data_IF_010752509800
#
_entry.id   IF_010752509800
#
_cell.length_a   1.000
_cell.length_b   1.000
_cell.length_c   1.000
_cell.angle_alpha   90.00
_cell.angle_beta   90.00
_cell.angle_gamma   90.00
#
_symmetry.space_group_name_H-M   'P 1'
#
loop_
_entity.id
_entity.type
_entity.pdbx_description
1 polymer ?
#
# COMPACT_ATOMS: atom_id res chain seq x y z
N UNK A 1 37.17 3.59 25.90
CA UNK A 1 35.49 3.91 25.34
C UNK A 1 35.66 3.71 24.24
N UNK A 2 35.54 2.25 24.33
CA UNK A 2 35.47 1.46 22.96
C UNK A 2 34.27 1.99 21.74
N UNK A 3 34.67 2.83 21.03
CA UNK A 3 33.47 3.21 19.70
C UNK A 3 33.01 1.82 18.86
N UNK A 4 31.93 1.03 19.15
CA UNK A 4 31.36 -0.24 18.41
C UNK A 4 31.30 0.23 17.01
N UNK A 5 32.24 0.03 16.03
CA UNK A 5 32.05 0.16 14.90
C UNK A 5 30.59 -0.26 14.05
N UNK A 6 29.75 0.21 14.18
CA UNK A 6 28.29 -0.84 13.04
C UNK A 6 29.11 -1.14 12.00
N UNK A 7 28.60 -2.25 11.82
CA UNK A 7 28.99 -3.06 10.42
C UNK A 7 28.23 -2.71 9.87
N UNK A 8 28.36 -2.01 8.51
CA UNK A 8 27.55 -1.79 7.57
C UNK A 8 26.38 -3.29 7.21
N UNK A 9 24.96 -2.94 7.72
CA UNK A 9 24.33 -3.83 7.15
C UNK A 9 24.16 -4.49 5.36
N UNK A 10 24.18 -5.29 5.40
CA UNK A 10 24.45 -5.94 4.28
C UNK A 10 23.43 -5.71 3.14
N UNK A 11 23.31 -5.16 2.02
CA UNK A 11 22.51 -5.18 0.79
C UNK A 11 21.43 -6.07 0.97
N UNK A 12 20.51 -5.48 0.88
CA UNK A 12 19.38 -6.99 0.47
C UNK A 12 19.23 -7.46 -1.10
N UNK A 13 19.45 -8.22 -1.14
CA UNK A 13 19.17 -8.97 -2.71
C UNK A 13 18.19 -8.59 -3.31
N UNK A 14 18.14 -8.16 -4.95
CA UNK A 14 16.74 -7.44 -5.70
C UNK A 14 15.35 -9.19 -5.50
N UNK A 15 15.69 -10.42 -5.20
CA UNK A 15 14.75 -11.50 -4.63
C UNK A 15 14.49 -11.35 -3.40
N UNK A 16 15.43 -10.93 -2.66
CA UNK A 16 14.69 -10.52 -1.22
C UNK A 16 13.53 -9.39 -1.17
N UNK A 17 13.62 -8.19 -1.87
CA UNK A 17 13.11 -7.57 -2.19
C UNK A 17 11.65 -7.04 -2.76
N UNK A 18 11.75 -8.09 -3.46
CA UNK A 18 10.66 -8.86 -4.08
C UNK A 18 9.44 -10.08 -3.44
N UNK A 19 10.61 -10.64 -3.12
CA UNK A 19 9.57 -11.30 -2.09
C UNK A 19 9.32 -10.69 -1.14
N UNK A 20 9.46 -9.89 0.11
CA UNK A 20 9.28 -8.69 0.91
C UNK A 20 8.18 -7.89 0.55
N UNK A 21 8.09 -7.54 -0.96
CA UNK A 21 6.69 -6.76 -1.33
C UNK A 21 5.64 -8.03 -1.68
N UNK A 22 5.74 -9.35 -2.17
CA UNK A 22 4.75 -9.86 -2.50
C UNK A 22 4.28 -10.65 -1.15
N UNK A 23 4.73 -10.60 0.03
CA UNK A 23 4.76 -10.87 1.38
C UNK A 23 4.23 -9.91 1.62
N UNK A 24 4.02 -8.23 1.30
CA UNK A 24 3.59 -7.27 2.53
C UNK A 24 2.04 -7.67 1.63
N UNK A 25 1.85 -7.33 0.47
CA UNK A 25 0.47 -7.39 -0.55
C UNK A 25 -0.54 -8.73 0.69
N UNK A 26 0.39 -9.84 0.18
CA UNK A 26 -0.21 -11.42 0.70
C UNK A 26 -0.55 -10.72 2.52
N UNK A 27 0.03 -10.48 3.39
CA UNK A 27 -0.05 -9.98 4.58
C UNK A 27 -1.60 -8.95 4.71
N UNK A 28 -1.91 -8.27 3.81
CA UNK A 28 -2.81 -7.05 3.46
C UNK A 28 -3.67 -7.50 3.39
N UNK A 29 -3.70 -8.85 2.34
CA UNK A 29 -4.90 -9.29 1.56
C UNK A 29 -5.45 -10.31 2.80
N UNK A 30 -4.73 -11.27 3.81
CA UNK A 30 -5.05 -12.17 4.39
C UNK A 30 -5.61 -11.19 5.90
N UNK A 31 -5.24 -10.13 5.67
CA UNK A 31 -5.69 -9.14 7.05
C UNK A 31 -7.57 -9.71 7.20
N UNK A 32 -8.24 -9.95 8.36
CA UNK A 32 -9.02 -10.42 8.55
C UNK A 32 -9.74 -10.04 10.29
N UNK A 33 -10.71 -9.14 10.02
CA UNK A 33 -11.54 -8.74 9.34
C UNK A 33 -11.08 -7.13 9.04
N UNK A 34 -11.84 -6.74 7.60
CA UNK A 34 -11.51 -5.63 7.05
C UNK A 34 -12.55 -5.43 6.49
N UNK A 35 -12.80 -3.72 6.57
CA UNK A 35 -14.08 -2.78 6.42
C UNK A 35 -14.08 -2.36 4.79
N UNK A 36 -15.09 -3.36 4.33
CA UNK A 36 -15.57 -3.21 2.53
C UNK A 36 -14.21 -3.33 2.09
N UNK A 37 -13.07 -4.56 2.14
CA UNK A 37 -12.18 -4.86 1.63
C UNK A 37 -12.32 -6.23 1.25
N UNK A 38 -11.79 -7.32 0.47
CA UNK A 38 -12.18 -8.78 0.31
C UNK A 38 -11.11 -9.10 1.56
N UNK A 39 -11.07 -9.75 2.20
CA UNK A 39 -11.14 -10.91 3.17
C UNK A 39 -11.17 -12.71 3.73
N UNK A 40 -11.13 -12.91 4.78
CA UNK A 40 -11.20 -14.52 4.56
C UNK A 40 -12.87 -14.61 4.69
N UNK A 41 -13.77 -14.02 5.14
CA UNK A 41 -14.96 -13.42 5.32
C UNK A 41 -15.90 -13.63 3.94
N UNK A 42 -15.09 -13.00 2.87
CA UNK A 42 -15.85 -12.99 1.34
C UNK A 42 -15.36 -11.90 0.90
N UNK A 43 -16.08 -11.68 -0.35
CA UNK A 43 -15.58 -10.24 -1.45
C UNK A 43 -15.76 -8.79 -0.77
N UNK A 44 -16.37 -8.49 0.49
CA UNK A 44 -16.51 -7.04 1.12
C UNK A 44 -17.27 -6.47 -0.17
N UNK A 45 -17.22 -5.13 -0.55
CA UNK A 45 -17.60 -4.18 -1.36
C UNK A 45 -17.74 -4.88 -3.23
N UNK A 46 -16.68 -6.03 -3.18
CA UNK A 46 -17.20 -6.34 -4.39
C UNK A 46 -17.64 -7.02 -4.69
N UNK A 47 -17.97 -7.73 -6.11
CA UNK A 47 -18.44 -8.70 -6.54
C UNK A 47 -17.51 -9.05 -7.81
N UNK A 48 -16.29 -8.98 -7.72
CA UNK A 48 -15.92 -9.22 -9.39
C UNK A 48 -13.90 -9.86 -9.01
N UNK A 49 -13.96 -10.32 -7.14
CA UNK A 49 -13.11 -10.21 -6.74
C UNK A 49 -13.01 -11.05 -5.69
N UNK A 50 -11.83 -12.19 -4.86
CA UNK A 50 -11.74 -12.61 -3.45
C UNK A 50 -10.56 -12.90 -3.59
N UNK A 51 -10.28 -13.65 -2.17
CA UNK A 51 -9.08 -13.86 -1.50
C UNK A 51 -7.96 -14.64 -2.47
N UNK A 52 -8.11 -15.16 -3.09
CA UNK A 52 -7.60 -16.28 -4.13
C UNK A 52 -6.97 -15.83 -5.08
N UNK A 53 -8.30 -14.66 -5.71
CA UNK A 53 -7.60 -13.88 -6.17
C UNK A 53 -6.21 -12.94 -6.34
N UNK A 54 -6.79 -12.43 -5.15
CA UNK A 54 -5.84 -11.66 -4.37
C UNK A 54 -5.11 -12.04 -4.23
N UNK A 55 -3.93 -13.66 -3.96
CA UNK A 55 -2.97 -14.14 -3.95
C UNK A 55 -2.40 -14.46 -5.39
N UNK A 56 -3.16 -15.17 -6.51
CA UNK A 56 -2.43 -15.01 -7.88
C UNK A 56 -2.22 -13.69 -8.05
N UNK A 57 -2.95 -12.54 -7.79
CA UNK A 57 -2.47 -11.12 -8.42
C UNK A 57 -1.01 -11.09 -7.67
N UNK A 58 -1.02 -10.78 -6.23
CA UNK A 58 -0.13 -10.79 -5.65
C UNK A 58 1.63 -11.44 -6.32
N UNK A 59 1.07 -12.93 -6.76
CA UNK A 59 2.55 -13.61 -6.93
C UNK A 59 2.58 -13.41 -8.33
N UNK A 60 1.68 -12.65 -9.20
CA UNK A 60 2.20 -12.10 -10.60
C UNK A 60 3.24 -11.13 -10.49
N UNK A 61 2.71 -10.22 -9.32
CA UNK A 61 3.69 -9.41 -9.41
C UNK A 61 4.96 -9.33 -9.06
N UNK A 62 5.67 -10.46 -8.65
CA UNK A 62 6.83 -11.24 -7.96
C UNK A 62 8.22 -10.28 -9.09
N UNK A 63 7.90 -10.97 -10.17
CA UNK A 63 9.06 -10.47 -11.16
C UNK A 63 9.30 -8.66 -11.57
N UNK A 64 8.41 -8.29 -11.95
CA UNK A 64 8.00 -6.83 -11.54
C UNK A 64 8.86 -5.82 -10.57
N UNK A 65 8.39 -6.22 -9.25
CA UNK A 65 9.17 -5.90 -8.05
C UNK A 65 11.14 -6.48 -7.90
N UNK A 66 10.83 -7.91 -8.81
CA UNK A 66 12.73 -7.85 -8.51
C UNK A 66 13.09 -7.06 -9.85
N UNK A 67 12.63 -6.73 -11.21
CA UNK A 67 13.24 -5.89 -11.75
C UNK A 67 13.18 -4.54 -11.44
N UNK A 68 12.21 -3.97 -10.75
CA UNK A 68 12.30 -2.77 -10.26
C UNK A 68 13.64 -2.51 -9.35
N UNK A 69 13.53 -3.33 -8.52
CA UNK A 69 15.07 -3.60 -7.49
C UNK A 69 16.45 -3.22 -8.66
N UNK A 70 16.38 -4.46 -9.69
CA UNK A 70 17.16 -4.42 -10.77
C UNK A 70 17.50 -3.81 -11.65
N UNK A 71 16.54 -2.81 -11.78
CA UNK A 71 17.09 -1.85 -12.64
C UNK A 71 17.89 -0.26 -11.98
N UNK A 72 17.10 -0.19 -10.72
CA UNK A 72 17.54 0.54 -9.89
C UNK A 72 19.17 0.57 -9.45
N UNK A 73 19.66 -0.57 -9.44
CA UNK A 73 21.16 -1.42 -9.14
C UNK A 73 21.91 -0.87 -10.27
N UNK A 74 21.62 -0.71 -11.42
CA UNK A 74 22.21 -0.56 -12.81
C UNK A 74 22.36 0.72 -13.31
N UNK A 75 21.77 1.30 -12.65
CA UNK A 75 21.45 3.25 -12.99
C UNK A 75 21.33 3.93 -11.78
N UNK A 76 21.51 5.42 -11.79
CA UNK A 76 21.03 6.22 -11.51
C UNK A 76 19.59 7.18 -11.45
N UNK A 77 19.16 7.42 -10.00
CA UNK A 77 18.14 7.88 -10.23
C UNK A 77 17.74 8.88 -10.88
N UNK A 78 17.16 8.94 -11.80
CA UNK A 78 16.81 10.27 -12.91
C UNK A 78 15.59 9.23 -14.21
N UNK A 79 15.63 10.32 -15.25
CA UNK A 79 14.54 9.86 -16.49
C UNK A 79 14.52 8.44 -16.80
N UNK A 80 15.67 8.41 -16.81
CA UNK A 80 16.11 7.00 -17.79
C UNK A 80 15.62 5.62 -16.99
N UNK A 81 16.35 5.71 -15.70
CA UNK A 81 15.37 4.98 -14.87
C UNK A 81 13.64 4.95 -14.46
N UNK A 82 13.27 5.90 -14.61
CA UNK A 82 12.03 6.34 -14.63
C UNK A 82 10.82 5.56 -15.76
N UNK A 83 11.68 6.12 -16.58
CA UNK A 83 11.05 5.36 -17.94
C UNK A 83 11.49 4.37 -17.61
N UNK A 84 12.16 3.18 -17.21
CA UNK A 84 12.72 1.66 -17.16
C UNK A 84 11.63 1.32 -16.20
N UNK A 85 11.58 1.84 -15.14
CA UNK A 85 10.52 1.44 -14.56
C UNK A 85 8.60 1.58 -14.35
N UNK A 86 8.54 2.71 -15.38
CA UNK A 86 7.58 2.95 -16.09
C UNK A 86 7.02 1.52 -17.16
N UNK A 87 7.97 1.21 -17.67
CA UNK A 87 8.14 0.09 -18.20
C UNK A 87 7.60 -1.34 -17.79
N UNK A 88 8.21 -1.72 -16.68
CA UNK A 88 8.10 -2.63 -16.00
C UNK A 88 6.99 -2.29 -15.42
N UNK A 89 6.51 -1.63 -14.75
CA UNK A 89 5.16 -1.74 -14.00
C UNK A 89 3.82 -1.65 -14.98
N UNK A 90 3.93 -1.11 -16.36
CA UNK A 90 2.82 -1.71 -17.02
C UNK A 90 3.00 -3.40 -17.79
N UNK A 91 4.34 -3.56 -18.05
CA UNK A 91 4.45 -5.31 -17.85
C UNK A 91 3.79 -5.71 -16.82
N UNK A 92 4.29 -5.62 -15.02
CA UNK A 92 3.42 -6.02 -13.81
C UNK A 92 1.92 -6.26 -14.13
N UNK A 93 0.96 -4.56 -14.16
CA UNK A 93 0.08 -4.55 -14.80
C UNK A 93 -0.59 -5.33 -15.77
N UNK A 94 -0.13 -5.67 -16.92
CA UNK A 94 -0.21 -7.22 -17.85
C UNK A 94 -0.55 -7.97 -16.87
N UNK A 95 0.33 -8.73 -16.50
CA UNK A 95 0.67 -9.76 -15.85
C UNK A 95 -0.57 -10.26 -14.36
N UNK A 96 -0.60 -8.94 -14.09
CA UNK A 96 -1.30 -9.05 -13.00
C UNK A 96 -2.98 -8.94 -13.25
N UNK A 97 -3.29 -8.23 -14.69
CA UNK A 97 -4.67 -8.64 -15.42
C UNK A 97 -4.81 -10.21 -16.07
N UNK A 98 -3.61 -10.54 -16.74
CA UNK A 98 -4.26 -12.02 -17.03
C UNK A 98 -4.10 -13.11 -16.12
N UNK A 99 -3.21 -12.73 -14.93
CA UNK A 99 -3.51 -13.46 -13.04
C UNK A 99 -5.30 -13.61 -12.98
N UNK A 100 -5.61 -12.44 -12.80
CA UNK A 100 -7.07 -11.55 -12.47
C UNK A 100 -8.18 -11.57 -13.72
N UNK A 101 -8.23 -12.14 -14.73
CA UNK A 101 -8.90 -12.10 -15.54
C UNK A 101 -9.32 -10.71 -16.24
N UNK A 102 -8.85 -9.60 -15.92
CA UNK A 102 -8.78 -8.72 -16.51
C UNK A 102 -9.50 -7.82 -14.82
N UNK A 103 -9.81 -8.30 -14.00
CA UNK A 103 -9.51 -7.69 -12.69
C UNK A 103 -8.82 -6.90 -12.32
N UNK A 104 -8.80 -5.74 -11.73
CA UNK A 104 -7.87 -4.69 -11.39
C UNK A 104 -7.82 -4.59 -9.81
N UNK A 105 -6.98 -5.52 -9.55
CA UNK A 105 -6.73 -5.62 -7.37
C UNK A 105 -5.84 -5.15 -7.11
N UNK A 106 -4.69 -5.10 -7.47
CA UNK A 106 -3.30 -4.11 -7.13
C UNK A 106 -2.29 -3.15 -7.89
N UNK A 107 -2.84 -2.32 -8.91
CA UNK A 107 -2.20 -1.74 -9.50
C UNK A 107 -1.26 -0.43 -8.27
N UNK A 108 -2.45 0.22 -7.71
CA UNK A 108 -2.13 1.31 -6.58
C UNK A 108 -1.08 0.68 -5.51
N UNK A 109 -0.94 -0.63 -5.41
CA UNK A 109 0.38 -1.60 -5.04
C UNK A 109 1.25 -1.38 -5.41
N UNK A 110 0.80 -2.42 -7.52
CA UNK A 110 2.51 -2.41 -7.92
C UNK A 110 2.58 -0.72 -7.77
N UNK A 111 2.54 0.15 -7.65
CA UNK A 111 2.38 1.56 -8.46
C UNK A 111 4.00 1.81 -7.18
N UNK A 112 3.47 1.64 -5.62
CA UNK A 112 3.81 1.96 -4.58
C UNK A 112 4.94 1.25 -3.92
N UNK A 113 4.67 -0.37 -4.36
CA UNK A 113 6.08 -1.30 -4.67
C UNK A 113 6.26 -1.32 -4.64
N UNK A 114 7.17 -1.36 -6.66
CA UNK A 114 7.67 -1.11 -7.41
C UNK A 114 8.57 0.30 -7.29
N UNK A 115 8.16 1.61 -6.99
CA UNK A 115 9.09 2.69 -6.73
C UNK A 115 9.49 2.43 -5.38
N UNK A 116 9.34 1.76 -4.59
CA UNK A 116 9.77 1.66 -2.93
C UNK A 116 10.64 0.29 -3.04
N UNK A 117 10.58 -0.65 -4.31
CA UNK A 117 11.37 -1.76 -4.31
C UNK A 117 12.46 -1.00 -5.07
N UNK A 118 12.70 -0.14 -6.26
CA UNK A 118 13.51 0.61 -6.70
C UNK A 118 14.53 1.08 -5.35
N UNK A 119 13.70 1.56 -4.78
CA UNK A 119 14.63 2.66 -3.28
C UNK A 119 15.52 1.62 -3.01
N UNK A 120 14.50 0.79 -2.56
CA UNK A 120 15.27 -0.11 -1.43
C UNK A 120 16.66 -0.72 -1.88
N UNK A 121 16.55 -1.35 -2.98
CA UNK A 121 17.76 -1.94 -4.00
C UNK A 121 18.89 -0.92 -3.95
N UNK A 122 19.09 0.29 -3.82
CA UNK A 122 19.76 1.36 -3.41
C UNK A 122 20.20 1.28 -2.15
N UNK A 123 19.86 0.94 -1.18
CA UNK A 123 20.21 1.02 0.45
C UNK A 123 19.65 2.10 0.77
N UNK A 124 20.46 2.29 2.01
CA UNK A 124 19.64 3.47 3.34
C UNK A 124 18.58 3.48 3.71
N UNK A 125 18.04 2.03 4.11
CA UNK A 125 16.95 1.64 4.91
C UNK A 125 15.46 2.15 4.46
N UNK A 126 14.62 2.04 5.12
CA UNK A 126 13.30 2.40 4.99
C UNK A 126 12.93 4.11 4.53
N UNK A 127 13.51 5.05 5.17
CA UNK A 127 13.78 6.28 5.02
C UNK A 127 14.67 6.25 3.53
N UNK A 128 15.89 6.27 3.55
CA UNK A 128 16.43 6.02 1.90
C UNK A 128 15.61 5.56 0.66
N UNK A 129 14.88 4.22 0.48
CA UNK A 129 13.91 3.62 0.02
C UNK A 129 12.34 4.61 -0.66
N UNK A 130 11.79 5.58 1.01
CA UNK A 130 10.75 6.48 0.16
C UNK A 130 11.14 7.39 -0.56
N UNK A 131 12.83 8.28 0.11
CA UNK A 131 13.18 9.52 -0.67
C UNK A 131 13.52 9.05 -2.25
N UNK A 132 13.98 8.30 -2.29
CA UNK A 132 14.44 7.71 -3.84
C UNK A 132 13.11 7.76 -4.82
N UNK A 133 12.31 6.81 -3.82
CA UNK A 133 10.75 6.90 -4.62
C UNK A 133 9.89 7.86 -4.68
N UNK A 134 10.37 9.11 -3.86
CA UNK A 134 9.50 9.93 -3.98
C UNK A 134 9.95 10.93 -5.22
N UNK A 135 11.82 10.78 -5.49
CA UNK A 135 12.34 11.68 -6.45
C UNK A 135 11.99 10.91 -7.91
N UNK A 136 11.67 9.56 -7.93
CA UNK A 136 11.03 9.05 -9.31
C UNK A 136 9.62 9.42 -9.64
N UNK A 137 8.95 9.14 -8.48
CA UNK A 137 7.67 9.26 -8.48
C UNK A 137 7.64 11.02 -9.13
N UNK A 138 8.58 12.10 -9.13
CA UNK A 138 8.25 13.30 -9.03
C UNK A 138 8.41 13.67 -10.73
N UNK A 139 9.50 12.45 -10.94
CA UNK A 139 9.62 12.53 -12.87
C UNK A 139 8.53 12.12 -13.03
N UNK A 140 7.98 13.14 -14.42
CA UNK A 140 6.78 12.17 -15.44
C UNK A 140 7.49 11.11 -16.43
N UNK A 141 6.52 10.05 -16.59
CA UNK A 141 6.91 8.82 -17.54
C UNK A 141 6.69 9.54 -18.52
N UNK A 142 7.74 9.36 -19.37
CA UNK A 142 7.68 9.65 -21.33
C UNK A 142 6.46 8.96 -21.94
N UNK A 143 6.51 7.74 -21.29
CA UNK A 143 5.58 6.45 -22.02
C UNK A 143 4.16 6.53 -21.41
N UNK A 144 3.91 7.27 -20.87
CA UNK A 144 2.23 7.32 -20.45
C UNK A 144 1.23 7.15 -21.32
N UNK A 145 1.25 5.91 -21.50
CA UNK A 145 -0.36 5.24 -22.23
C UNK A 145 -1.73 6.38 -21.84
N UNK A 146 -2.87 7.17 -22.48
CA UNK A 146 -3.48 7.66 -22.16
C UNK A 146 -4.70 6.90 -21.47
N UNK A 147 -4.66 5.60 -21.44
CA UNK A 147 -5.63 5.30 -20.71
C UNK A 147 -5.93 5.08 -19.08
N UNK A 148 -6.95 5.90 -19.14
CA UNK A 148 -7.08 7.05 -17.55
C UNK A 148 -7.63 5.98 -16.98
N UNK A 149 -7.31 5.69 -16.16
CA UNK A 149 -7.05 4.60 -14.26
C UNK A 149 -8.93 5.61 -13.56
N UNK A 150 -8.90 4.81 -12.44
CA UNK A 150 -10.39 5.12 -11.66
C UNK A 150 -10.03 6.02 -10.86
N UNK A 151 -8.41 5.80 -10.61
CA UNK A 151 -7.65 7.15 -9.82
C UNK A 151 -6.99 8.68 -10.31
N UNK A 152 -6.72 8.42 -11.93
CA UNK A 152 -6.60 9.85 -12.86
C UNK A 152 -8.03 10.46 -12.73
N UNK A 153 -9.61 9.70 -12.88
CA UNK A 153 -10.42 10.39 -13.01
C UNK A 153 -10.72 11.37 -11.81
N UNK A 154 -10.33 10.36 -10.43
CA UNK A 154 -10.92 10.94 -9.26
C UNK A 154 -10.06 11.66 -9.17
N UNK A 155 -8.75 11.66 -9.36
CA UNK A 155 -7.60 12.54 -8.60
C UNK A 155 -7.90 13.72 -9.30
N UNK A 156 -8.50 13.89 -10.70
CA UNK A 156 -9.20 15.18 -11.73
C UNK A 156 -10.18 16.08 -11.51
N UNK A 157 -11.38 15.38 -11.03
CA UNK A 157 -12.65 15.20 -10.19
C UNK A 157 -12.74 16.30 -9.29
N UNK A 158 -11.60 15.47 -7.82
CA UNK A 158 -12.14 15.84 -6.59
C UNK A 158 -10.66 16.59 -6.51
N UNK A 159 -9.40 16.80 -7.25
CA UNK A 159 -8.61 17.51 -7.03
C UNK A 159 -7.74 17.20 -5.99
N UNK A 160 -7.82 15.80 -5.41
CA UNK A 160 -7.14 15.20 -4.66
C UNK A 160 -5.61 14.07 -5.61
N UNK A 161 -4.29 14.44 -4.24
CA UNK A 161 -3.08 13.32 -4.74
C UNK A 161 -3.37 12.31 -5.37
N UNK A 162 -3.97 11.32 -4.49
CA UNK A 162 -4.09 10.27 -4.71
C UNK A 162 -2.73 9.39 -4.85
N UNK A 163 -2.59 7.84 -5.68
CA UNK A 163 -1.52 7.69 -5.01
C UNK A 163 0.09 7.74 -6.05
N UNK A 164 -0.30 8.78 -7.12
CA UNK A 164 0.90 9.41 -7.28
C UNK A 164 1.75 10.66 -6.53
N UNK A 165 1.12 11.31 -5.92
CA UNK A 165 1.10 12.63 -5.35
C UNK A 165 1.00 11.73 -3.68
N UNK A 166 0.97 10.73 -3.21
CA UNK A 166 1.12 9.99 -1.87
C UNK A 166 2.85 9.86 -2.23
N UNK A 167 3.02 9.04 -3.60
CA UNK A 167 4.32 8.39 -3.48
C UNK A 167 5.61 10.19 -3.96
N UNK A 168 4.96 10.87 -4.33
CA UNK A 168 5.60 12.25 -4.77
C UNK A 168 5.60 12.98 -3.36
N UNK A 169 4.64 12.64 -2.65
CA UNK A 169 5.11 13.53 -1.38
C UNK A 169 5.76 12.71 -0.06
N UNK A 170 6.78 11.38 -0.78
CA UNK A 170 7.66 10.62 0.01
C UNK A 170 6.39 10.00 0.87
N UNK A 171 5.22 9.22 0.55
CA UNK A 171 4.50 8.94 1.18
C UNK A 171 4.02 8.80 2.69
N UNK A 172 3.16 10.32 2.52
CA UNK A 172 3.27 11.19 4.19
C UNK A 172 2.05 9.82 4.72
N UNK A 173 1.41 9.67 4.55
CA UNK A 173 0.05 8.36 5.03
C UNK A 173 0.97 7.37 5.80
N UNK A 174 1.98 6.72 5.27
CA UNK A 174 2.58 5.49 5.19
C UNK A 174 3.26 6.31 6.70
N UNK A 175 4.32 7.37 6.55
CA UNK A 175 4.98 7.62 7.62
C UNK A 175 4.45 8.41 8.72
N UNK A 176 3.79 8.96 8.79
CA UNK A 176 3.32 9.88 10.00
C UNK A 176 1.79 8.78 10.36
N UNK A 177 0.38 8.62 10.30
CA UNK A 177 -0.68 7.69 10.88
C UNK A 177 0.14 6.26 10.74
N UNK A 178 0.14 5.61 9.56
CA UNK A 178 0.03 4.30 9.30
C UNK A 178 1.51 3.49 10.00
N UNK A 179 2.48 3.56 10.08
CA UNK A 179 4.00 3.41 10.72
C UNK A 179 3.80 3.63 12.02
N UNK A 180 3.33 4.79 12.71
CA UNK A 180 3.56 5.02 14.07
C UNK A 180 2.02 4.31 14.58
N UNK A 181 1.21 3.93 14.17
CA UNK A 181 -0.11 2.95 14.55
C UNK A 181 0.64 1.32 14.35
N UNK A 182 1.15 1.13 13.56
CA UNK A 182 1.57 -0.41 13.96
C UNK A 182 2.59 -0.17 14.70
N UNK A 183 3.90 0.63 14.65
CA UNK A 183 4.35 0.12 16.42
C UNK A 183 3.67 0.53 17.28
N UNK A 184 2.66 1.45 17.56
CA UNK A 184 2.11 1.90 18.72
C UNK A 184 1.33 0.51 18.99
N UNK A 185 0.79 -0.01 18.51
CA UNK A 185 -0.28 -1.39 18.77
C UNK A 185 0.44 -2.37 18.92
N UNK A 186 1.85 -2.55 18.51
CA UNK A 186 2.57 -3.76 18.43
C UNK A 186 3.34 -2.98 20.51
N UNK A 187 3.37 -2.31 20.75
CA UNK A 187 3.85 -2.00 21.85
C UNK A 187 3.19 -1.94 22.82
N UNK A 188 1.82 -1.82 22.96
CA UNK A 188 1.11 -2.46 23.76
C UNK A 188 0.48 -3.93 24.17
N UNK A 189 1.43 -5.19 23.01
CA UNK A 189 1.42 -6.08 22.68
C UNK A 189 0.22 -6.78 21.35
N UNK A 190 -0.35 -6.24 21.18
CA UNK A 190 -1.21 -6.85 19.78
C UNK A 190 -0.23 -7.68 18.99
N UNK A 191 -1.19 -8.95 18.15
CA UNK A 191 -0.34 -9.56 17.59
C UNK A 191 -0.56 -8.64 16.25
N UNK A 192 0.12 -9.34 15.25
CA UNK A 192 0.59 -8.90 13.78
C UNK A 192 -1.25 -8.43 13.36
N UNK A 193 -2.31 -8.83 13.42
CA UNK A 193 -3.12 -9.09 12.94
C UNK A 193 -3.99 -8.03 13.17
N UNK A 194 -3.60 -7.54 14.33
CA UNK A 194 -4.42 -6.51 15.19
C UNK A 194 -3.49 -5.65 15.19
N UNK A 195 -2.59 -5.72 14.94
CA UNK A 195 -1.77 -4.08 14.46
C UNK A 195 -1.86 -3.36 13.33
N UNK A 196 -1.83 -4.49 12.30
CA UNK A 196 -2.15 -4.20 11.03
C UNK A 196 -3.14 -3.84 10.69
N UNK A 197 -4.84 -4.10 11.83
CA UNK A 197 -6.02 -3.49 11.88
C UNK A 197 -5.84 -2.09 12.22
N UNK A 198 -5.31 -1.88 13.28
CA UNK A 198 -5.05 -0.51 13.91
C UNK A 198 -4.19 0.85 12.66
N UNK A 199 -3.19 -0.13 11.50
CA UNK A 199 -2.83 0.37 10.79
C UNK A 199 -3.69 0.88 9.47
N UNK A 200 -4.22 0.17 9.23
CA UNK A 200 -5.73 -0.01 8.24
C UNK A 200 -6.48 1.26 8.69
N UNK A 201 -6.71 0.84 9.90
CA UNK A 201 -7.90 2.02 10.28
C UNK A 201 -7.35 3.66 10.32
N UNK A 202 -6.27 3.75 11.13
CA UNK A 202 -5.37 4.68 10.65
C UNK A 202 -5.46 5.94 8.93
N UNK A 203 -5.40 4.37 8.04
CA UNK A 203 -5.36 5.10 6.87
C UNK A 203 -6.51 5.18 6.47
N UNK A 204 -6.99 4.91 7.03
CA UNK A 204 -8.84 5.08 6.52
C UNK A 204 -9.38 6.85 6.93
N UNK A 205 -8.81 6.42 8.16
CA UNK A 205 -8.96 7.96 8.92
C UNK A 205 -8.84 9.42 7.81
N UNK A 206 -7.50 9.28 7.78
CA UNK A 206 -6.70 10.10 6.83
C UNK A 206 -6.82 9.91 5.65
N UNK A 207 -7.07 9.19 5.10
CA UNK A 207 -6.69 9.48 3.53
C UNK A 207 -7.83 9.40 2.56
N UNK A 208 -7.44 10.63 1.39
CA UNK A 208 -8.08 10.91 0.36
C UNK A 208 -8.36 9.89 -0.63
N UNK A 209 -9.23 8.98 0.17
CA UNK A 209 -8.90 7.45 -0.70
C UNK A 209 -9.61 7.38 -2.12
N UNK A 210 -8.89 7.26 -3.58
CA UNK A 210 -9.51 7.58 -5.04
C UNK A 210 -9.90 6.63 -5.41
N UNK A 211 -10.02 5.59 -4.72
CA UNK A 211 -11.18 4.11 -4.49
C UNK A 211 -12.18 4.19 -4.09
N UNK A 212 -12.65 4.73 -2.72
CA UNK A 212 -13.63 5.27 -2.23
C UNK A 212 -14.19 6.34 -2.99
N UNK A 213 -13.93 7.72 -3.23
CA UNK A 213 -13.86 8.51 -4.09
C UNK A 213 -14.77 8.19 -5.42
N UNK A 214 -13.97 7.45 -6.27
CA UNK A 214 -14.93 6.76 -7.50
C UNK A 214 -16.15 6.28 -6.46
N UNK A 215 -16.47 5.13 -5.80
CA UNK A 215 -17.45 4.71 -5.83
C UNK A 215 -18.58 5.16 -4.90
N UNK A 216 -17.87 6.14 -3.83
CA UNK A 216 -19.12 6.67 -2.81
C UNK A 216 -19.19 8.63 -3.48
N UNK A 217 -18.09 8.62 -4.00
CA UNK A 217 -17.67 10.33 -3.80
C UNK A 217 -17.29 10.75 -2.68
N UNK A 218 -17.45 12.81 -2.62
CA UNK A 218 -17.10 13.12 -0.88
C UNK A 218 -17.80 12.53 -0.12
N UNK A 219 -19.12 11.83 -0.24
CA UNK A 219 -19.81 11.69 0.93
C UNK A 219 -19.46 10.46 1.12
N UNK A 220 -19.18 9.77 0.52
CA UNK A 220 -18.64 8.45 0.65
C UNK A 220 -17.78 8.36 1.73
N UNK A 221 -16.78 9.19 1.22
CA UNK A 221 -15.25 9.42 1.60
C UNK A 221 -15.45 10.10 3.22
N UNK A 222 -15.95 10.63 3.41
CA UNK A 222 -16.52 11.89 4.66
C UNK A 222 -16.96 10.38 5.81
N UNK A 223 -17.37 9.78 5.37
CA UNK A 223 -18.25 8.68 5.83
C UNK A 223 -17.77 7.61 6.34
N UNK A 224 -16.42 7.06 5.71
CA UNK A 224 -15.22 6.34 5.96
C UNK A 224 -14.56 6.67 6.96
N UNK A 225 -13.67 7.95 6.36
CA UNK A 225 -12.92 8.49 7.55
C UNK A 225 -13.35 8.36 8.91
N UNK A 226 -15.01 9.45 9.17
CA UNK A 226 -16.02 9.34 10.12
C UNK A 226 -16.11 8.29 11.24
N UNK A 227 -16.43 7.20 10.09
CA UNK A 227 -16.53 5.74 10.88
C UNK A 227 -14.86 4.92 11.36
N UNK A 228 -13.72 5.33 10.59
CA UNK A 228 -12.50 4.67 10.92
C UNK A 228 -11.91 5.69 12.41
N UNK A 229 -12.54 7.21 12.42
CA UNK A 229 -12.22 7.80 13.58
C UNK A 229 -12.83 7.55 14.64
N UNK A 230 -14.12 7.31 14.45
CA UNK A 230 -15.42 7.01 16.17
C UNK A 230 -14.37 4.78 16.28
N UNK A 231 -13.66 4.21 15.62
CA UNK A 231 -13.18 3.12 16.01
C UNK A 231 -11.93 3.66 17.05
N UNK A 232 -10.68 4.51 16.74
CA UNK A 232 -9.98 4.72 16.99
C UNK A 232 -10.26 5.43 18.22
N UNK A 233 -11.35 6.32 18.53
CA UNK A 233 -11.56 7.32 19.63
C UNK A 233 -12.54 6.27 20.30
N UNK A 234 -12.74 5.36 20.10
CA UNK A 234 -13.54 4.33 21.22
C UNK A 234 -12.43 3.30 22.04
N UNK A 235 -10.94 3.24 21.79
CA UNK A 235 -9.65 2.90 22.14
C UNK A 235 -9.09 1.55 21.00
N UNK A 236 -9.59 1.73 19.64
CA UNK A 236 -9.53 0.76 18.68
C UNK A 236 -10.48 -0.52 18.67
N UNK A 237 -9.72 -1.68 17.82
CA UNK A 237 -10.72 -2.98 17.70
C UNK A 237 -10.45 -3.75 18.83
N UNK A 238 -9.57 -3.27 19.65
CA UNK A 238 -9.56 -4.26 21.20
C UNK A 238 -10.65 -3.90 22.50
N UNK A 239 -11.46 -2.97 22.13
CA UNK A 239 -12.04 -2.60 23.07
C UNK A 239 -13.26 -2.77 22.88
N UNK A 240 -14.49 -3.53 23.63
CA UNK A 240 -15.83 -3.67 23.31
C UNK A 240 -16.68 -2.75 22.56
N UNK A 241 -16.66 -1.28 22.84
CA UNK A 241 -16.84 -0.36 22.13
C UNK A 241 -16.16 -0.27 20.47
N UNK A 242 -15.41 -0.25 20.43
CA UNK A 242 -14.47 0.18 19.40
C UNK A 242 -14.97 -0.89 18.34
N UNK A 243 -14.71 -2.64 18.61
CA UNK A 243 -15.56 -3.38 17.86
C UNK A 243 -17.16 -3.08 17.83
N UNK A 244 -17.70 -2.65 18.76
CA UNK A 244 -19.22 -2.20 17.92
C UNK A 244 -18.59 -1.43 16.63
N UNK A 245 -18.38 -0.36 16.97
CA UNK A 245 -17.77 0.80 16.35
C UNK A 245 -17.36 0.61 14.81
N UNK A 246 -16.52 -0.66 14.97
CA UNK A 246 -15.89 -1.38 13.78
C UNK A 246 -16.78 -1.91 12.70
N UNK A 247 -17.77 -2.42 13.81
CA UNK A 247 -18.96 -3.55 12.59
C UNK A 247 -20.06 -2.40 11.99
N UNK A 248 -20.25 -1.12 12.90
CA UNK A 248 -21.35 -0.04 11.72
C UNK A 248 -20.12 0.38 10.53
N UNK A 249 -18.79 0.13 11.01
CA UNK A 249 -18.17 0.69 9.64
C UNK A 249 -17.78 -0.42 8.46
N UNK A 250 -18.02 -1.83 8.96
CA UNK A 250 -18.16 -2.18 7.89
C UNK A 250 -19.46 -2.57 6.95
N UNK A 251 -20.34 -2.61 7.85
CA UNK A 251 -22.02 -2.66 7.46
C UNK A 251 -22.01 -1.12 6.40
N UNK A 252 -21.51 -0.36 7.16
CA UNK A 252 -21.69 1.19 6.22
C UNK A 252 -20.52 1.13 4.96
N UNK A 253 -19.87 0.22 5.06
CA UNK A 253 -18.85 -0.04 3.47
C UNK A 253 -19.77 -1.07 2.88
N UNK A 254 -20.35 -2.43 3.21
CA UNK A 254 -20.85 -3.13 2.15
C UNK A 254 -22.15 -2.73 1.72
N UNK A 255 -23.05 -1.97 2.57
CA UNK A 255 -24.18 -1.41 2.49
C UNK A 255 -24.20 -0.17 1.05
N UNK A 256 -23.05 0.59 1.40
CA UNK A 256 -22.41 1.50 0.04
C UNK A 256 -21.79 1.48 -1.09
N UNK A 257 -21.44 0.12 -0.90
CA UNK A 257 -20.06 -0.73 -2.01
C UNK A 257 -19.27 -0.13 -1.96
N UNK A 258 -18.72 0.35 -0.34
CA UNK A 258 -17.16 1.20 -0.34
C UNK A 258 -16.44 0.36 -0.09
N UNK A 259 -14.83 0.99 -1.13
CA UNK A 259 -14.00 -0.55 -1.03
C UNK A 259 -12.39 0.71 -0.57
N UNK A 260 -12.24 0.80 0.38
CA UNK A 260 -11.04 1.84 0.80
C UNK A 260 -9.72 0.94 -0.17
N UNK A 261 -8.94 0.41 -0.71
CA UNK A 261 -8.33 -0.08 -1.59
C UNK A 261 -7.22 0.86 -1.69
N UNK A 262 -7.09 2.14 -2.33
CA UNK A 262 -5.74 2.72 -1.58
C UNK A 262 -5.13 2.47 -0.48
N UNK A 263 -6.05 2.47 0.94
CA UNK A 263 -6.18 2.52 2.22
C UNK A 263 -5.87 0.99 2.16
N UNK A 264 -5.83 0.40 1.70
CA UNK A 264 -4.89 -1.40 1.16
C UNK A 264 -3.56 -1.59 1.09
N UNK A 265 -3.65 -0.64 -0.64
CA UNK A 265 -2.44 -0.88 -1.13
C UNK A 265 -1.14 -0.21 -0.06
N UNK A 266 -1.47 1.62 0.66
CA UNK A 266 -1.05 2.03 1.31
C UNK A 266 -0.44 0.65 2.83
N UNK A 267 -1.12 0.39 3.35
CA UNK A 267 -1.02 -0.73 4.30
C UNK A 267 0.04 -1.68 3.87
N UNK A 268 -0.24 -2.26 2.69
CA UNK A 268 0.99 -2.84 2.16
C UNK A 268 2.68 -2.45 2.15
N UNK A 269 2.40 -1.29 1.58
CA UNK A 269 3.72 -0.23 1.52
C UNK A 269 4.31 -0.02 3.18
N UNK A 270 3.16 0.10 4.41
CA UNK A 270 3.75 0.28 5.18
C UNK A 270 4.49 -0.97 5.90
N UNK A 271 4.09 -2.44 5.63
CA UNK A 271 4.34 -3.30 6.17
C UNK A 271 5.64 -4.11 5.59
N UNK A 272 5.85 -3.40 4.02
CA UNK A 272 6.80 -3.38 3.75
C UNK A 272 8.30 -2.85 4.11
N UNK A 273 7.76 -1.47 4.29
CA UNK A 273 8.78 -0.54 4.98
C UNK A 273 9.12 -0.86 6.35
N UNK A 274 8.55 -1.35 7.32
CA UNK A 274 8.11 -1.97 8.37
C UNK A 274 9.46 -3.37 8.05
N UNK A 275 9.45 -4.12 7.26
CA UNK A 275 9.98 -5.25 6.77
C UNK A 275 11.53 -4.94 6.77
N UNK A 276 11.62 -3.88 5.26
CA UNK A 276 13.38 -3.17 5.53
C UNK A 276 13.99 -2.97 7.05
N UNK A 277 13.10 -2.21 7.92
CA UNK A 277 13.43 -1.68 8.93
C UNK A 277 14.15 -2.59 9.64
N UNK A 278 13.21 -4.07 10.62
CA UNK A 278 13.94 -4.69 11.20
C UNK A 278 14.76 -6.00 10.60
N UNK A 279 15.23 -5.86 8.83
CA UNK A 279 16.38 -6.63 8.43
C UNK A 279 17.51 -5.77 8.20
N UNK A 280 17.50 -4.67 8.59
CA UNK A 280 18.42 -3.62 8.86
C UNK A 280 19.09 -2.91 9.96
N UNK A 281 18.34 -3.67 11.11
CA UNK A 281 18.91 -3.34 12.64
C UNK A 281 19.37 -4.62 12.95
#
# INVERSE_FOLDING_TARGET
MTTATLSPATPLTTTTIAELAVAAIRAEADLTPKPGLVDQRGSGAHTDMDLAMLHESADSLHIAFAECGSAATQSVPGPELRARLGEIGRAGERAMLEATRGVNTHRGALWALGLLSAGAALGGGPAGAVDIAAQLAAIPDRHTTATESHGARARRRYGVPGAAGEAQAGFPHVRLPALPALRAARRWGADEASARLETLLALMATLDDTCVLHRGGPAGLRALQSGARAVQEAGGFRTPEGRRRFTALDNLCLTRRLSPGGSGDLLSATVFLDALDVRGS
#
